data_IF_576482134916
#
_entry.id   IF_576482134916
#
_cell.length_a   1.000
_cell.length_b   1.000
_cell.length_c   1.000
_cell.angle_alpha   90.00
_cell.angle_beta   90.00
_cell.angle_gamma   90.00
#
_symmetry.space_group_name_H-M   'P 1'
#
loop_
_entity.id
_entity.type
_entity.pdbx_description
1 polymer ?
#
# COMPACT_ATOMS: atom_id res chain seq x y z
N UNK A 1 4.32 2.54 -13.87
CA UNK A 1 3.81 3.62 -13.61
C UNK A 1 5.30 4.35 -12.90
N UNK A 2 5.15 6.09 -13.21
CA UNK A 2 5.70 7.12 -12.83
C UNK A 2 5.49 7.35 -11.25
N UNK A 3 5.80 6.94 -9.94
CA UNK A 3 5.15 6.94 -8.85
C UNK A 3 5.39 8.81 -8.50
N UNK A 4 6.43 9.23 -8.58
CA UNK A 4 6.55 10.64 -8.29
C UNK A 4 5.03 11.48 -8.86
N UNK A 5 5.27 11.16 -10.40
CA UNK A 5 4.10 12.01 -10.84
C UNK A 5 2.95 11.37 -10.53
N UNK A 6 2.44 10.69 -10.44
CA UNK A 6 1.10 9.37 -9.90
C UNK A 6 0.78 10.45 -8.52
N UNK A 7 1.68 10.51 -7.54
CA UNK A 7 1.36 11.27 -6.30
C UNK A 7 1.76 12.24 -6.06
N UNK A 8 1.65 13.35 -7.24
CA UNK A 8 1.49 14.55 -7.19
C UNK A 8 -0.01 15.02 -8.05
N UNK A 9 -0.09 13.87 -8.94
CA UNK A 9 -1.38 14.23 -9.78
C UNK A 9 -2.60 13.91 -8.90
N UNK A 10 -2.24 13.00 -7.85
CA UNK A 10 -3.56 12.92 -6.86
C UNK A 10 -3.34 14.05 -5.22
N UNK A 11 -2.36 14.86 -5.92
CA UNK A 11 -2.24 15.74 -4.75
C UNK A 11 -1.38 15.52 -3.52
N UNK A 12 -0.44 14.19 -3.25
CA UNK A 12 0.34 14.19 -2.60
C UNK A 12 1.55 14.26 -2.75
N UNK A 13 2.30 14.98 -1.69
CA UNK A 13 3.72 15.25 -1.43
C UNK A 13 4.16 14.29 -1.68
N UNK A 14 5.22 13.88 -2.71
CA UNK A 14 5.99 12.38 -3.05
C UNK A 14 6.99 12.05 -2.10
N UNK A 15 7.42 13.71 -1.51
CA UNK A 15 9.22 14.11 -1.03
C UNK A 15 8.70 14.14 0.44
N UNK A 16 7.07 13.86 1.78
CA UNK A 16 6.76 14.19 2.55
C UNK A 16 7.72 12.82 2.90
N UNK A 17 8.29 13.26 4.46
CA UNK A 17 8.45 11.83 5.46
C UNK A 17 7.71 11.20 5.83
N UNK A 18 8.08 9.88 5.12
CA UNK A 18 7.05 8.32 6.07
C UNK A 18 7.61 7.76 7.27
N UNK A 19 8.34 8.49 8.17
CA UNK A 19 9.32 8.03 8.99
C UNK A 19 10.54 8.14 8.49
N UNK A 20 11.47 7.28 8.48
CA UNK A 20 12.65 7.17 7.97
C UNK A 20 12.77 6.97 6.16
N UNK A 21 12.02 6.95 5.25
CA UNK A 21 11.82 7.18 4.09
C UNK A 21 10.65 8.10 3.61
N UNK A 22 10.69 8.59 2.49
CA UNK A 22 10.02 9.85 1.70
C UNK A 22 8.28 8.33 1.20
N UNK A 23 7.31 9.46 0.93
CA UNK A 23 6.00 8.98 0.44
C UNK A 23 6.44 7.89 -1.27
N UNK A 24 7.28 8.47 -1.86
CA UNK A 24 7.41 7.69 -2.69
C UNK A 24 8.46 6.81 -2.48
N UNK A 25 9.09 6.43 -1.90
CA UNK A 25 9.45 4.98 -1.43
C UNK A 25 8.41 4.14 -0.99
N UNK A 26 7.71 4.59 0.05
CA UNK A 26 6.88 3.78 1.04
C UNK A 26 6.03 3.30 -0.53
N UNK A 27 5.29 4.13 -1.40
CA UNK A 27 4.59 3.53 -2.60
C UNK A 27 5.02 2.96 -3.46
N UNK A 28 6.42 2.66 -3.44
CA UNK A 28 6.97 1.54 -4.13
C UNK A 28 6.71 0.50 -3.87
N UNK A 29 7.14 0.18 -2.11
CA UNK A 29 6.84 -1.29 -1.73
C UNK A 29 5.06 -1.54 -1.86
N UNK A 30 4.25 -0.36 -1.38
CA UNK A 30 2.93 -0.97 -2.11
C UNK A 30 2.94 -1.67 -3.62
N UNK A 31 3.09 -0.99 -4.34
CA UNK A 31 3.45 -1.29 -5.79
C UNK A 31 3.87 -2.61 -5.86
N UNK A 32 5.24 -3.28 -5.27
CA UNK A 32 5.86 -4.67 -5.14
C UNK A 32 4.90 -5.13 -4.72
N UNK A 33 4.17 -5.01 -3.58
CA UNK A 33 3.00 -5.85 -3.08
C UNK A 33 1.90 -6.35 -3.83
N UNK A 34 1.31 -4.68 -4.02
CA UNK A 34 0.27 -5.16 -5.01
C UNK A 34 0.32 -5.93 -6.72
N UNK A 35 1.63 -5.80 -7.38
CA UNK A 35 1.89 -6.74 -8.24
C UNK A 35 2.44 -8.26 -7.52
N UNK A 36 2.59 -8.56 -6.36
CA UNK A 36 3.17 -10.02 -6.02
C UNK A 36 1.83 -10.66 -5.21
N UNK A 37 0.86 -9.65 -4.78
CA UNK A 37 -0.31 -10.55 -3.54
C UNK A 37 -1.49 -9.90 -4.38
N UNK A 38 -1.21 -8.63 -5.24
CA UNK A 38 -3.30 -8.27 -5.25
C UNK A 38 -3.32 -7.85 -6.51
N UNK A 39 -2.43 -8.37 -8.21
CA UNK A 39 -2.47 -8.12 -8.97
C UNK A 39 -3.62 -7.09 -10.00
N UNK A 40 -4.83 -7.59 -9.27
CA UNK A 40 -6.01 -6.82 -10.08
C UNK A 40 -6.35 -5.69 -8.98
N UNK A 41 -5.84 -5.14 -8.25
CA UNK A 41 -5.80 -4.06 -7.22
C UNK A 41 -5.49 -3.10 -8.02
N UNK A 42 -6.25 -1.63 -8.71
CA UNK A 42 -6.48 -0.63 -9.34
C UNK A 42 -6.20 0.62 -8.51
N UNK A 43 -4.89 0.49 -7.98
CA UNK A 43 -4.49 1.15 -6.93
C UNK A 43 -4.99 2.99 -7.21
N UNK A 44 -5.13 3.29 -8.79
CA UNK A 44 -5.43 4.63 -9.00
C UNK A 44 -6.87 5.09 -8.84
N UNK A 45 -7.19 4.00 -8.68
CA UNK A 45 -9.43 4.43 -8.26
C UNK A 45 -9.29 4.27 -6.85
N UNK A 46 -8.29 4.53 -5.68
CA UNK A 46 -7.88 4.61 -4.41
C UNK A 46 -8.29 6.37 -4.47
N UNK A 47 -9.11 6.78 -3.36
CA UNK A 47 -9.10 8.28 -3.03
C UNK A 47 -8.04 8.68 -2.73
N UNK A 48 -7.62 10.01 -2.60
CA UNK A 48 -6.68 10.32 -1.99
C UNK A 48 -6.26 10.29 -1.01
N UNK A 49 -7.54 10.47 0.26
CA UNK A 49 -7.34 10.30 1.38
C UNK A 49 -7.06 9.21 2.08
N UNK A 50 -7.57 8.09 1.34
CA UNK A 50 -7.37 6.85 2.15
C UNK A 50 -5.60 6.46 1.02
N UNK A 51 -5.17 6.70 0.39
CA UNK A 51 -4.47 6.03 -0.57
C UNK A 51 -3.04 6.88 0.59
N UNK A 52 -3.19 8.13 1.03
CA UNK A 52 -2.47 8.71 1.65
C UNK A 52 -2.20 8.38 2.96
N UNK A 53 -3.49 7.74 3.61
CA UNK A 53 -2.88 6.66 4.87
C UNK A 53 -2.61 5.80 4.57
N UNK A 54 -2.79 4.63 3.40
CA UNK A 54 -2.32 3.45 3.25
C UNK A 54 -0.75 3.88 3.01
N UNK A 55 -0.20 4.98 2.46
CA UNK A 55 1.33 5.46 2.21
C UNK A 55 1.87 5.42 3.42
N UNK A 56 1.32 6.21 4.12
CA UNK A 56 1.30 6.81 5.37
C UNK A 56 1.69 5.71 7.03
N UNK A 57 0.12 4.48 6.95
CA UNK A 57 0.63 3.41 7.71
C UNK A 57 1.06 2.85 7.33
N UNK A 58 2.25 2.35 5.94
CA UNK A 58 2.91 1.48 5.58
C UNK A 58 4.58 1.84 6.19
N UNK A 59 4.85 3.25 6.59
CA UNK A 59 5.80 3.21 6.80
C UNK A 59 6.14 3.03 8.17
N UNK A 60 4.68 3.43 8.81
CA UNK A 60 4.24 2.97 10.68
C UNK A 60 4.60 0.86 11.14
N UNK A 61 4.13 0.63 9.96
CA UNK A 61 4.50 -0.90 9.93
C UNK A 61 5.42 -1.61 9.20
N UNK A 62 6.42 -0.93 8.60
CA UNK A 62 7.95 -1.26 8.31
C UNK A 62 8.82 -0.99 9.64
N UNK A 63 8.63 -0.09 10.62
CA UNK A 63 9.47 -0.37 11.79
C UNK A 63 8.91 -1.12 12.95
N UNK A 64 7.58 -1.72 12.95
CA UNK A 64 6.99 -2.93 13.66
C UNK A 64 7.47 -4.16 13.13
N UNK A 65 8.14 -4.25 12.17
CA UNK A 65 8.57 -5.03 11.18
C UNK A 65 9.57 -6.16 12.19
N UNK A 66 8.57 -7.20 12.84
CA UNK A 66 9.64 -8.42 12.80
C UNK A 66 10.23 -9.26 12.28
N UNK A 67 11.03 -9.78 12.05
CA UNK A 67 12.07 -10.86 10.73
C UNK A 67 10.38 -12.31 10.46
N UNK A 68 9.96 -12.28 11.55
CA UNK A 68 8.53 -13.49 12.10
C UNK A 68 7.70 -12.66 10.94
N UNK A 69 7.25 -11.67 11.57
CA UNK A 69 5.79 -11.23 10.53
C UNK A 69 6.28 -11.00 8.80
N UNK A 70 5.70 -11.85 8.41
CA UNK A 70 6.05 -12.34 6.93
C UNK A 70 5.42 -11.31 6.37
N UNK A 71 5.80 -10.24 5.43
CA UNK A 71 5.88 -9.01 4.83
C UNK A 71 4.75 -7.72 4.93
N UNK A 72 4.82 -6.44 5.66
CA UNK A 72 4.54 -5.29 6.75
C UNK A 72 3.56 -4.69 5.68
N UNK A 73 3.52 -4.55 4.25
CA UNK A 73 2.49 -4.81 3.56
C UNK A 73 1.15 -5.63 3.27
N UNK A 74 1.81 -6.73 3.60
CA UNK A 74 0.42 -7.58 3.71
C UNK A 74 -0.77 -7.15 5.03
N UNK A 75 0.60 -7.06 6.06
CA UNK A 75 -0.49 -6.26 7.03
C UNK A 75 -1.10 -5.37 7.34
N UNK A 76 -0.56 -3.75 6.24
CA UNK A 76 -1.23 -2.47 5.80
C UNK A 76 -2.55 -3.12 5.06
N UNK A 77 -2.22 -3.73 4.06
CA UNK A 77 -3.50 -3.96 3.07
C UNK A 77 -4.67 -4.90 4.07
N UNK A 78 -3.94 -6.16 5.21
CA UNK A 78 -5.12 -6.55 6.12
C UNK A 78 -6.34 -5.41 6.61
N UNK A 79 -5.51 -4.19 6.93
CA UNK A 79 -6.35 -2.99 7.40
C UNK A 79 -7.09 -1.94 6.40
N UNK A 80 -7.01 -2.98 5.10
CA UNK A 80 -7.63 -1.89 4.13
C UNK A 80 -8.87 -2.58 3.29
N UNK A 81 -8.81 -4.23 3.46
CA UNK A 81 -9.72 -4.83 2.86
C UNK A 81 -10.64 -4.53 1.87
N UNK A 82 -11.78 -3.24 2.80
CA UNK A 82 -12.80 -2.84 2.25
C UNK A 82 -12.44 -1.75 0.84
N UNK A 83 -11.74 -0.99 1.36
CA UNK A 83 -11.62 0.06 0.73
C UNK A 83 -10.20 -0.64 -1.22
N UNK A 84 -9.69 -1.72 -1.32
CA UNK A 84 -8.74 -2.69 -1.81
C UNK A 84 -9.88 -3.33 -2.68
N UNK A 85 -10.90 -3.84 -2.28
CA UNK A 85 -12.21 -4.45 -2.79
C UNK A 85 -13.42 -3.44 -4.04
N UNK A 86 -13.20 -2.69 -3.18
CA UNK A 86 -13.56 -1.17 -4.17
C UNK A 86 -12.58 -0.81 -5.02
N UNK A 87 -11.31 -1.19 -5.42
CA UNK A 87 -10.36 -1.42 -6.28
C UNK A 87 -10.02 -2.46 -7.26
N UNK A 88 -10.54 -3.18 -6.81
CA UNK A 88 -10.83 -4.72 -7.70
C UNK A 88 -10.13 -6.09 -7.57
N UNK A 89 -9.51 -5.88 -5.69
CA UNK A 89 -9.49 -7.07 -5.04
C UNK A 89 -10.23 -8.03 -4.89
N UNK A 90 -9.92 -9.03 -5.43
CA UNK A 90 -11.10 -10.56 -5.42
C UNK A 90 -10.60 -11.15 -4.01
N UNK A 91 -11.66 -12.11 -3.83
CA UNK A 91 -11.72 -12.70 -2.56
C UNK A 91 -10.84 -13.96 -2.92
N UNK A 92 -9.84 -14.55 -3.78
CA UNK A 92 -8.94 -15.48 -4.20
C UNK A 92 -7.48 -14.45 -3.53
N UNK A 93 -7.33 -13.13 -3.99
CA UNK A 93 -6.07 -12.02 -3.30
C UNK A 93 -6.44 -11.95 -1.72
N UNK A 94 -7.30 -11.82 -1.64
CA UNK A 94 -8.01 -11.33 0.05
C UNK A 94 -7.13 -12.84 0.78
N UNK A 95 -7.65 -13.64 0.37
CA UNK A 95 -6.70 -15.21 0.90
C UNK A 95 -5.49 -15.00 0.76
N UNK A 96 -4.68 -14.62 -0.35
CA UNK A 96 -3.36 -14.22 -0.32
C UNK A 96 -2.60 -13.25 0.71
N UNK A 97 -3.37 -12.49 1.51
CA UNK A 97 -3.30 -11.66 1.92
C UNK A 97 -2.83 -11.97 3.50
N UNK A 98 -3.81 -13.17 4.13
CA UNK A 98 -3.79 -13.69 5.26
C UNK A 98 -2.97 -14.99 4.94
N UNK A 99 -2.15 -15.37 6.49
CA UNK A 99 -1.23 -16.20 6.45
C UNK A 99 -1.80 -17.26 7.50
N UNK A 100 -2.99 -17.75 7.15
CA UNK A 100 -3.70 -18.95 8.08
C UNK A 100 -3.79 -20.13 7.15
#
# INVERSE_FOLDING_TARGET
>A
MNIGKFLQQKGIDPDKPVLNITRRQAMAGIMEAIQEYCPNVKIEKMPKEKLEHLIDSLGDNIINYHPEDYHPERVAFLGYIEELKKCGLTDKEEDALDFI
#
